data_IF_955933437496
#
_entry.id   IF_955933437496
#
_cell.length_a   1.000
_cell.length_b   1.000
_cell.length_c   1.000
_cell.angle_alpha   90.00
_cell.angle_beta   90.00
_cell.angle_gamma   90.00
#
_symmetry.space_group_name_H-M   'P 1'
#
loop_
_entity.id
_entity.type
_entity.pdbx_description
1 polymer ?
#
# COMPACT_ATOMS: atom_id res chain seq x y z
N UNK A 1 12.90 -12.76 1.99
CA UNK A 1 11.75 -12.15 1.78
C UNK A 1 11.44 -12.38 1.01
N UNK A 2 12.04 -11.87 -0.68
CA UNK A 2 11.14 -12.03 -1.43
C UNK A 2 11.44 -13.53 -2.08
N UNK A 3 12.33 -14.42 -1.64
CA UNK A 3 11.96 -16.05 -2.12
C UNK A 3 11.09 -16.80 -1.29
N UNK A 4 10.59 -15.55 -0.23
CA UNK A 4 9.42 -16.37 0.71
C UNK A 4 7.91 -16.17 -0.01
N UNK A 5 7.98 -14.81 -0.60
CA UNK A 5 6.45 -14.65 -1.77
C UNK A 5 6.17 -14.90 -2.54
N UNK A 6 4.77 -14.97 -3.10
CA UNK A 6 4.40 -15.57 -4.24
C UNK A 6 4.14 -14.00 -5.31
N UNK A 7 3.43 -14.51 -6.71
CA UNK A 7 3.65 -14.00 -7.36
C UNK A 7 2.17 -13.25 -6.81
N UNK A 8 1.84 -11.87 -6.97
CA UNK A 8 0.85 -11.32 -6.96
C UNK A 8 0.66 -10.69 -5.16
N UNK A 9 1.25 -11.03 -4.65
CA UNK A 9 1.80 -10.87 -2.94
C UNK A 9 2.53 -9.36 -3.49
N UNK A 10 2.04 -8.75 -1.92
CA UNK A 10 2.51 -7.36 -1.44
C UNK A 10 3.09 -7.72 -0.35
N UNK A 11 4.66 -7.26 -0.43
CA UNK A 11 5.66 -7.59 0.37
C UNK A 11 5.73 -6.32 1.70
N UNK A 12 5.59 -6.30 2.77
CA UNK A 12 5.22 -5.39 3.71
C UNK A 12 6.17 -5.40 5.10
N UNK A 13 6.89 -4.90 5.10
CA UNK A 13 8.01 -5.03 6.04
C UNK A 13 8.39 -3.73 7.44
N UNK A 14 7.93 -4.32 8.95
CA UNK A 14 8.38 -3.04 9.99
C UNK A 14 9.63 -3.12 10.05
N UNK A 15 9.94 -1.61 10.00
CA UNK A 15 11.39 -1.53 10.05
C UNK A 15 11.27 -0.35 11.05
N UNK A 16 9.96 -0.23 11.96
CA UNK A 16 10.20 1.07 12.95
C UNK A 16 10.65 2.41 12.72
N UNK A 17 10.05 3.10 11.37
CA UNK A 17 10.21 4.26 11.03
C UNK A 17 11.81 4.31 10.68
N UNK A 18 12.55 3.61 10.64
CA UNK A 18 14.39 3.83 11.10
C UNK A 18 14.39 4.21 9.52
N UNK A 19 15.71 5.36 9.64
CA UNK A 19 16.47 5.85 8.12
C UNK A 19 17.22 4.85 7.91
N UNK A 20 17.51 3.62 7.21
CA UNK A 20 17.95 2.77 6.86
C UNK A 20 17.17 2.18 5.43
N UNK A 21 17.90 1.74 4.58
CA UNK A 21 17.36 1.21 3.21
C UNK A 21 17.71 -0.18 3.97
N UNK A 22 15.91 -0.58 3.49
CA UNK A 22 15.32 -2.34 3.72
C UNK A 22 15.85 -2.39 2.34
N UNK A 23 15.51 -1.79 0.88
CA UNK A 23 15.05 -1.80 -0.12
C UNK A 23 15.73 -1.41 -1.12
N UNK A 24 16.09 -1.56 -2.46
CA UNK A 24 16.31 -0.67 -3.31
C UNK A 24 16.45 -1.19 -4.90
N UNK A 25 17.28 -0.81 -6.08
CA UNK A 25 16.81 -1.24 -7.53
C UNK A 25 17.05 -2.59 -7.05
N UNK A 26 17.89 -3.27 -6.97
CA UNK A 26 18.33 -4.89 -7.22
C UNK A 26 16.90 -5.52 -6.45
N UNK A 27 16.13 -5.35 -5.27
CA UNK A 27 15.50 -5.86 -4.88
C UNK A 27 14.16 -5.54 -5.16
N UNK A 28 14.03 -4.83 -6.12
CA UNK A 28 12.99 -4.11 -6.67
C UNK A 28 12.43 -5.10 -7.83
N UNK A 29 14.21 -5.07 -8.91
CA UNK A 29 14.08 -5.93 -10.16
C UNK A 29 13.51 -7.22 -10.38
N UNK A 30 14.19 -8.26 -8.61
CA UNK A 30 14.21 -9.23 -8.52
C UNK A 30 12.51 -9.71 -8.27
N UNK A 31 12.07 -8.45 -7.59
CA UNK A 31 10.64 -8.55 -7.13
C UNK A 31 9.58 -8.97 -8.39
N UNK A 32 9.83 -7.68 -9.08
CA UNK A 32 9.00 -7.51 -10.21
C UNK A 32 9.39 -8.25 -11.20
N UNK A 33 10.68 -9.47 -11.59
CA UNK A 33 11.09 -10.84 -12.30
C UNK A 33 10.05 -12.02 -11.61
N UNK A 34 10.08 -11.81 -10.06
CA UNK A 34 9.05 -12.73 -9.68
C UNK A 34 7.58 -12.52 -9.43
N UNK A 35 7.01 -11.52 -10.05
CA UNK A 35 5.52 -10.91 -10.27
C UNK A 35 5.06 -10.29 -8.79
N UNK A 36 6.09 -10.04 -7.91
CA UNK A 36 5.44 -9.53 -6.51
C UNK A 36 4.57 -8.14 -7.41
N UNK A 37 3.61 -7.87 -6.64
CA UNK A 37 2.85 -6.79 -6.86
C UNK A 37 3.39 -5.51 -6.24
N UNK A 38 3.98 -5.39 -5.26
CA UNK A 38 4.69 -4.22 -4.61
C UNK A 38 5.13 -4.37 -3.34
N UNK A 39 5.60 -3.37 -2.57
CA UNK A 39 6.39 -3.19 -1.42
C UNK A 39 5.32 -1.90 -0.56
N UNK A 40 5.52 -2.56 0.59
CA UNK A 40 5.27 -1.50 1.31
C UNK A 40 6.54 -1.43 3.10
N UNK A 41 6.72 -0.29 3.39
CA UNK A 41 8.04 -0.27 4.11
C UNK A 41 7.92 0.87 5.13
N UNK A 42 7.54 0.13 6.41
CA UNK A 42 7.56 1.02 7.66
C UNK A 42 9.31 1.87 8.04
N UNK A 43 10.00 2.37 7.10
CA UNK A 43 11.04 2.64 6.95
C UNK A 43 11.43 3.45 5.69
N UNK A 44 13.39 2.92 5.17
CA UNK A 44 14.05 3.89 4.26
C UNK A 44 14.20 2.73 3.07
N UNK A 45 13.80 3.45 1.95
CA UNK A 45 14.24 2.92 0.55
C UNK A 45 15.53 3.62 0.20
N UNK A 46 16.26 2.95 -0.67
CA UNK A 46 16.71 3.77 -1.83
C UNK A 46 16.35 3.20 -3.28
N UNK A 47 17.58 4.32 -3.98
CA UNK A 47 17.51 3.53 -5.53
C UNK A 47 16.47 4.04 -5.80
N UNK A 48 15.55 5.46 -5.61
CA UNK A 48 14.60 5.86 -6.59
C UNK A 48 14.19 5.68 -7.87
N UNK A 49 15.48 6.35 -8.83
CA UNK A 49 15.22 6.24 -9.94
C UNK A 49 14.89 4.98 -10.67
N UNK A 50 15.69 3.84 -10.13
CA UNK A 50 15.60 2.09 -10.40
C UNK A 50 14.25 1.86 -10.23
N UNK A 51 13.56 1.85 -9.05
CA UNK A 51 12.62 1.62 -9.23
C UNK A 51 11.33 2.19 -9.36
N UNK A 52 11.28 3.07 -9.88
CA UNK A 52 10.30 4.02 -10.64
C UNK A 52 10.46 3.37 -12.00
N UNK A 53 11.78 3.52 -12.93
CA UNK A 53 11.73 2.82 -14.67
C UNK A 53 11.46 1.41 -14.22
N UNK A 54 11.62 0.71 -13.46
CA UNK A 54 10.70 -0.87 -13.12
C UNK A 54 9.60 -0.65 -13.14
N UNK A 55 9.03 0.34 -12.71
CA UNK A 55 7.74 0.73 -12.30
C UNK A 55 7.23 -0.39 -11.34
N UNK A 56 8.04 -0.23 -9.97
CA UNK A 56 7.48 -1.62 -9.08
C UNK A 56 7.00 -0.82 -8.00
N UNK A 57 5.43 -1.02 -7.51
CA UNK A 57 4.56 -0.02 -6.81
C UNK A 57 5.60 -0.25 -5.22
N UNK A 58 5.85 1.11 -4.82
CA UNK A 58 6.85 0.64 -3.51
C UNK A 58 6.16 2.43 -2.85
N UNK A 59 6.02 2.11 -1.26
CA UNK A 59 5.67 2.77 -0.45
C UNK A 59 6.56 2.84 0.59
N UNK A 60 7.06 4.15 1.06
CA UNK A 60 7.91 4.03 2.58
C UNK A 60 8.08 5.60 2.86
N UNK A 61 8.17 5.26 4.23
CA UNK A 61 8.49 6.51 5.22
C UNK A 61 9.25 7.43 4.24
N UNK A 62 10.83 6.79 4.18
CA UNK A 62 12.06 7.84 4.01
C UNK A 62 12.55 6.95 2.74
N UNK A 63 13.29 8.18 2.17
CA UNK A 63 14.44 7.88 0.83
C UNK A 63 15.68 7.99 1.97
N UNK A 64 16.56 7.65 1.63
CA UNK A 64 17.71 6.99 2.58
C UNK A 64 19.18 6.46 1.74
N UNK A 65 20.13 7.25 1.31
CA UNK A 65 21.57 6.08 0.74
C UNK A 65 21.98 5.26 1.93
N UNK A 66 21.35 5.05 3.10
CA UNK A 66 22.25 4.50 4.31
C UNK A 66 21.84 2.94 3.76
N UNK A 67 22.58 2.09 3.25
CA UNK A 67 22.39 0.61 3.56
C UNK A 67 21.66 0.17 4.67
N UNK A 68 21.29 -0.69 4.34
CA UNK A 68 20.78 -1.79 5.39
C UNK A 68 21.66 -3.14 5.75
N UNK A 69 22.74 -3.36 4.68
CA UNK A 69 23.87 -4.13 5.13
C UNK A 69 24.42 -4.39 6.60
N UNK A 70 24.70 -5.00 7.59
CA UNK A 70 25.17 -4.89 8.18
C UNK A 70 24.64 -3.78 9.72
N UNK A 71 23.78 -3.36 9.41
CA UNK A 71 22.50 -2.33 10.51
C UNK A 71 21.34 -3.45 10.71
N UNK A 72 20.65 -3.71 9.71
CA UNK A 72 19.34 -4.29 9.95
C UNK A 72 19.69 -6.12 9.40
N UNK A 73 18.80 -6.40 10.29
CA UNK A 73 18.14 -8.13 9.76
C UNK A 73 17.11 -8.26 9.65
N UNK A 74 16.71 -9.88 8.83
CA UNK A 74 15.29 -9.91 8.84
C UNK A 74 15.57 -10.68 10.67
N UNK A 75 13.70 -10.62 11.25
CA UNK A 75 13.72 -11.34 12.49
C UNK A 75 12.52 -12.22 12.21
N UNK A 76 11.81 -12.07 11.25
CA UNK A 76 10.72 -12.77 11.08
C UNK A 76 10.06 -12.79 9.33
N UNK A 77 9.40 -13.96 9.43
CA UNK A 77 8.62 -13.79 7.74
C UNK A 77 7.46 -14.57 7.98
N UNK A 78 6.45 -13.87 7.42
CA UNK A 78 4.59 -14.13 7.68
C UNK A 78 4.34 -14.25 8.69
N UNK A 79 5.24 -13.80 10.07
CA UNK A 79 4.42 -13.54 11.09
C UNK A 79 3.93 -12.12 11.46
N UNK A 80 2.75 -12.37 11.98
CA UNK A 80 1.88 -10.83 12.53
C UNK A 80 2.83 -9.63 13.38
N UNK A 81 2.54 -8.67 12.22
CA UNK A 81 3.46 -7.38 12.29
C UNK A 81 2.76 -6.26 12.96
N UNK A 82 3.72 -4.69 13.49
CA UNK A 82 3.26 -3.77 13.47
C UNK A 82 3.91 -2.80 12.17
N UNK A 83 3.31 -2.41 11.48
CA UNK A 83 3.79 -1.42 10.67
C UNK A 83 2.85 -0.17 10.26
N UNK A 84 4.21 0.88 10.50
CA UNK A 84 3.16 2.16 10.68
C UNK A 84 2.29 2.60 11.53
N UNK A 85 2.26 1.47 13.14
CA UNK A 85 0.84 2.02 13.67
C UNK A 85 -0.30 0.88 13.46
N UNK A 86 0.04 0.38 12.18
CA UNK A 86 -1.20 -0.73 11.73
C UNK A 86 -0.63 -2.16 11.91
N UNK A 87 -1.62 -3.12 12.43
CA UNK A 87 -1.31 -4.91 12.42
C UNK A 87 -1.75 -5.17 11.00
N UNK A 88 -0.90 -5.80 10.76
CA UNK A 88 -0.24 -6.74 8.99
C UNK A 88 -0.45 -7.98 9.33
N UNK A 89 -1.19 -9.20 8.48
CA UNK A 89 -1.12 -10.54 8.86
C UNK A 89 -0.81 -11.07 7.89
N UNK A 90 -0.15 -11.64 7.53
CA UNK A 90 -0.03 -13.32 6.26
C UNK A 90 -1.44 -13.14 5.90
N UNK A 91 -1.62 -12.59 4.73
CA UNK A 91 -3.22 -13.13 4.05
C UNK A 91 -4.08 -11.98 3.83
N UNK A 92 -3.52 -10.78 4.73
CA UNK A 92 -4.50 -9.67 4.66
C UNK A 92 -4.31 -8.58 3.45
N UNK A 93 -5.06 -8.42 2.83
CA UNK A 93 -4.80 -7.63 1.63
C UNK A 93 -4.74 -6.02 2.04
N UNK A 94 -3.68 -5.85 0.63
CA UNK A 94 -2.73 -4.43 0.74
C UNK A 94 -3.78 -3.53 -0.30
N UNK A 95 -4.27 -2.36 -0.09
CA UNK A 95 -4.73 -1.20 -1.27
C UNK A 95 -3.63 -0.32 -0.95
N UNK A 96 -3.17 0.31 -2.16
CA UNK A 96 -1.92 1.47 -2.32
C UNK A 96 -2.47 2.34 -3.56
N UNK A 97 -2.33 3.70 -3.31
CA UNK A 97 -2.56 4.68 -4.65
C UNK A 97 -1.90 6.00 -3.69
N UNK A 98 -1.86 7.20 -4.56
CA UNK A 98 -1.12 8.15 -4.62
C UNK A 98 -1.17 9.05 -3.01
N UNK A 99 -2.37 8.64 -2.63
CA UNK A 99 -2.64 9.33 -1.14
C UNK A 99 -2.10 8.32 0.16
N UNK A 100 -1.85 6.69 -0.14
CA UNK A 100 -1.44 5.97 0.95
C UNK A 100 -1.46 4.56 0.72
N UNK A 101 -1.76 3.60 2.01
CA UNK A 101 -2.04 2.72 2.35
C UNK A 101 -2.67 2.51 2.84
N UNK A 102 -3.80 1.49 2.74
CA UNK A 102 -4.77 0.58 3.19
C UNK A 102 -4.51 -0.79 3.46
N UNK A 103 -4.38 -1.51 4.77
CA UNK A 103 -4.25 -2.66 5.09
C UNK A 103 -5.86 -3.42 5.64
N UNK A 104 -6.24 -4.24 4.57
CA UNK A 104 -7.79 -4.93 4.87
C UNK A 104 -7.44 -5.86 5.46
N UNK A 105 -8.01 -6.34 6.47
CA UNK A 105 -8.01 -7.87 6.78
C UNK A 105 -8.89 -8.71 6.11
N UNK A 106 -8.44 -9.92 6.26
CA UNK A 106 -9.03 -10.81 4.77
C UNK A 106 -10.20 -10.95 5.46
N UNK A 107 -11.05 -11.41 6.47
CA UNK A 107 -12.23 -11.77 6.66
C UNK A 107 -13.29 -10.23 6.73
N UNK A 108 -12.47 -8.92 6.31
CA UNK A 108 -13.31 -8.08 6.28
C UNK A 108 -13.73 -7.72 4.70
N UNK A 109 -13.03 -8.32 3.76
CA UNK A 109 -12.60 -7.67 2.22
C UNK A 109 -13.44 -7.99 1.67
N UNK A 110 -15.38 -8.69 1.56
CA UNK A 110 -16.16 -8.80 0.99
C UNK A 110 -17.03 -7.84 1.31
N UNK A 111 -17.21 -7.71 2.80
CA UNK A 111 -17.99 -6.62 3.44
C UNK A 111 -18.04 -5.47 2.65
N UNK A 112 -16.51 -4.72 3.37
CA UNK A 112 -16.17 -3.48 2.97
C UNK A 112 -16.09 -3.39 1.24
N UNK A 113 -15.84 -4.32 0.36
CA UNK A 113 -15.61 -4.18 -0.84
C UNK A 113 -17.07 -3.69 -1.33
N UNK A 114 -18.27 -4.43 -1.05
CA UNK A 114 -19.57 -4.33 -1.17
C UNK A 114 -19.81 -2.68 -0.87
N UNK A 115 -19.55 -2.44 0.29
CA UNK A 115 -19.90 -0.88 0.69
C UNK A 115 -19.00 0.24 -0.21
N UNK A 116 -17.64 -0.06 -0.45
CA UNK A 116 -16.74 0.97 -1.48
C UNK A 116 -17.49 0.98 -2.77
N UNK A 117 -18.02 -0.41 -3.41
CA UNK A 117 -18.92 -0.06 -4.51
C UNK A 117 -20.39 0.80 -4.59
N UNK A 118 -21.17 0.38 -3.55
CA UNK A 118 -22.14 1.52 -2.65
C UNK A 118 -21.46 3.14 -2.94
N UNK A 119 -20.92 3.35 -2.36
CA UNK A 119 -20.21 4.74 -2.12
C UNK A 119 -19.85 5.11 -3.69
N UNK A 120 -18.80 4.37 -4.23
CA UNK A 120 -18.43 4.80 -5.73
C UNK A 120 -19.89 4.79 -6.58
N UNK A 121 -20.75 4.41 -6.43
CA UNK A 121 -21.91 4.24 -7.28
C UNK A 121 -22.55 6.10 -6.90
N UNK A 122 -22.49 6.16 -5.92
CA UNK A 122 -23.28 7.15 -4.74
C UNK A 122 -22.61 8.58 -5.24
N UNK A 123 -21.26 8.42 -5.37
CA UNK A 123 -19.97 9.00 -5.72
C UNK A 123 -20.40 9.86 -7.30
N UNK A 124 -20.63 8.85 -8.27
CA UNK A 124 -20.99 8.92 -9.48
C UNK A 124 -22.21 9.77 -9.62
N UNK A 125 -22.82 9.89 -8.97
CA UNK A 125 -24.52 9.66 -9.00
C UNK A 125 -24.51 11.77 -8.75
N UNK A 126 -23.95 11.69 -7.87
CA UNK A 126 -23.56 13.13 -6.63
C UNK A 126 -22.93 14.07 -7.79
N UNK A 127 -22.05 13.48 -8.75
CA UNK A 127 -21.15 14.43 -9.24
C UNK A 127 -21.80 14.68 -10.91
N UNK A 128 -22.61 13.86 -11.07
CA UNK A 128 -23.29 13.85 -12.06
C UNK A 128 -25.03 15.16 -12.01
N UNK A 129 -25.27 15.17 -11.07
CA UNK A 129 -26.34 15.88 -10.30
C UNK A 129 -25.55 17.27 -10.02
N UNK A 130 -24.23 17.03 -9.91
CA UNK A 130 -24.02 18.28 -9.74
C UNK A 130 -22.97 19.22 -11.22
N UNK A 131 -22.92 18.22 -11.94
CA UNK A 131 -23.07 18.79 -13.62
C UNK A 131 -24.43 19.80 -13.94
N UNK A 132 -25.72 19.22 -13.98
CA UNK A 132 -26.48 19.58 -13.76
C UNK A 132 -26.83 20.81 -12.98
N UNK A 133 -26.34 21.30 -12.24
CA UNK A 133 -26.50 22.30 -11.52
C UNK A 133 -26.77 22.16 -9.87
N UNK A 134 -26.80 20.92 -9.84
CA UNK A 134 -26.89 20.70 -7.77
C UNK A 134 -25.70 21.46 -7.11
N UNK A 135 -26.07 22.17 -6.02
CA UNK A 135 -24.89 22.37 -5.30
C UNK A 135 -23.92 21.40 -4.48
N UNK A 136 -23.20 21.14 -4.16
CA UNK A 136 -22.15 20.19 -3.52
C UNK A 136 -23.43 20.34 -2.01
N UNK A 137 -23.75 21.41 -1.45
CA UNK A 137 -24.57 21.26 0.19
C UNK A 137 -25.43 20.39 -0.60
N UNK A 138 -26.13 20.67 -1.35
CA UNK A 138 -27.31 19.61 -1.72
C UNK A 138 -26.94 18.22 -2.01
N UNK A 139 -25.69 18.20 -2.62
CA UNK A 139 -25.26 16.50 -2.81
C UNK A 139 -25.04 16.23 -1.65
N UNK A 140 -24.21 16.92 -0.82
CA UNK A 140 -24.24 16.02 0.78
C UNK A 140 -25.47 15.90 1.59
N UNK A 141 -26.16 16.30 1.15
CA UNK A 141 -27.92 16.20 1.81
C UNK A 141 -27.99 14.88 1.13
N UNK A 142 -28.27 14.61 0.02
CA UNK A 142 -29.11 13.76 -0.78
C UNK A 142 -28.45 12.28 -0.90
N UNK A 143 -26.94 12.65 -0.86
CA UNK A 143 -25.95 11.47 -1.14
C UNK A 143 -24.99 11.23 -0.03
N UNK A 144 -25.90 10.79 1.44
CA UNK A 144 -25.26 10.73 2.67
C UNK A 144 -24.38 10.32 2.78
N UNK A 145 -23.63 9.64 1.68
CA UNK A 145 -22.07 8.93 2.63
C UNK A 145 -20.88 9.33 0.99
N UNK A 146 -21.04 10.61 0.75
CA UNK A 146 -20.28 10.96 -0.13
C UNK A 146 -19.47 11.93 0.59
#
# INVERSE_FOLDING_TARGET
MIDAASPGDVIVVANNGAQVSTWGGMASYSAKLKGIAGLVVDGGVRDREEIVEFSFPTFSKHMVPTPGKTRIKVLSINEPIICAGVRVRHGDIIVGDGTGVLCLPIEHVKKTTEEAEKFTADDKKAMQEMKNGLTFREALKKFSKI
#
